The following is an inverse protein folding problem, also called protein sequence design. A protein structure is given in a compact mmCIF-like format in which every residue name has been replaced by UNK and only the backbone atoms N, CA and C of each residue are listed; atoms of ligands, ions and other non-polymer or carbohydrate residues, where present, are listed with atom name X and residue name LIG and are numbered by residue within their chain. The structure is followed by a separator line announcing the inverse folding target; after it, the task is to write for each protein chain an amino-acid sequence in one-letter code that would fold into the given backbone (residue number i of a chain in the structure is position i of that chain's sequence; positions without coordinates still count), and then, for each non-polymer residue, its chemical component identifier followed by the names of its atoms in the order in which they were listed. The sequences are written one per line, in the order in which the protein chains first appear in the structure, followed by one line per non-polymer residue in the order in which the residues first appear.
data_IF_352735698087
#
_entry.id   IF_352735698087
#
_cell.length_a   1.000
_cell.length_b   1.000
_cell.length_c   1.000
_cell.angle_alpha   90.00
_cell.angle_beta   90.00
_cell.angle_gamma   90.00
#
_symmetry.space_group_name_H-M   'P 1'
#
loop_
_entity.id
_entity.type
_entity.pdbx_description
1 polymer ?
#
# COMPACT_ATOMS: atom_id res chain seq x y z
N UNK A 1 30.27 52.36 5.18
CA UNK A 1 29.87 50.99 4.42
C UNK A 1 28.64 49.76 4.91
N UNK A 2 28.16 49.56 4.33
CA UNK A 2 26.75 48.94 4.92
C UNK A 2 27.15 47.84 3.73
N UNK A 3 27.01 46.88 4.29
CA UNK A 3 26.73 45.50 3.49
C UNK A 3 25.50 44.93 3.61
N UNK A 4 25.19 44.94 2.63
CA UNK A 4 23.33 44.52 2.32
C UNK A 4 23.42 42.84 2.30
N UNK A 5 22.67 42.33 3.81
CA UNK A 5 22.07 41.28 3.91
C UNK A 5 21.47 40.84 3.32
N UNK A 6 22.36 40.10 1.86
CA UNK A 6 21.74 39.44 0.96
C UNK A 6 20.88 38.16 1.76
N UNK A 7 19.44 38.31 1.34
CA UNK A 7 18.71 37.22 2.39
C UNK A 7 18.86 35.55 1.14
N UNK A 8 18.93 34.53 1.59
CA UNK A 8 18.94 33.50 0.70
C UNK A 8 17.55 33.33 0.09
N UNK A 9 17.14 33.12 -1.11
CA UNK A 9 15.92 32.65 -1.44
C UNK A 9 15.65 31.29 -0.95
N UNK A 10 14.47 31.50 -0.24
CA UNK A 10 13.78 29.83 0.28
C UNK A 10 13.65 29.33 -0.82
N UNK A 11 14.06 27.85 -0.47
CA UNK A 11 14.01 27.17 -1.45
C UNK A 11 12.32 26.80 -1.80
N UNK A 12 11.99 26.39 -3.02
CA UNK A 12 10.66 26.22 -3.19
C UNK A 12 9.88 25.32 -2.58
N UNK A 13 8.60 26.06 -1.45
CA UNK A 13 8.18 25.00 -0.47
C UNK A 13 7.64 23.90 -1.52
N UNK A 14 8.44 22.23 -1.05
CA UNK A 14 7.51 21.47 -1.37
C UNK A 14 6.72 20.65 -1.10
N UNK A 15 5.70 20.90 -2.22
CA UNK A 15 3.89 20.75 -2.11
C UNK A 15 3.31 19.65 -1.58
N UNK A 16 2.93 19.68 -0.28
CA UNK A 16 2.55 18.39 0.36
C UNK A 16 2.30 16.98 -0.46
N UNK A 17 1.55 17.30 -1.74
CA UNK A 17 0.89 16.57 -2.58
C UNK A 17 2.10 15.39 -3.46
N UNK A 18 3.67 15.42 -3.02
CA UNK A 18 4.43 14.72 -3.99
C UNK A 18 4.27 15.17 -5.26
N UNK A 19 4.02 16.09 -5.71
CA UNK A 19 3.41 16.01 -7.17
C UNK A 19 4.60 17.34 -7.63
N UNK A 20 5.51 17.32 -8.92
CA UNK A 20 6.78 17.95 -9.20
C UNK A 20 6.47 18.20 -10.08
N UNK A 21 6.74 19.21 -11.27
CA UNK A 21 6.56 19.90 -12.16
C UNK A 21 7.78 20.01 -12.78
N UNK A 22 8.35 19.48 -13.75
CA UNK A 22 9.68 19.00 -14.39
C UNK A 22 9.80 20.49 -15.84
N UNK A 23 8.62 19.96 -16.57
CA UNK A 23 8.27 20.96 -17.43
C UNK A 23 6.78 21.90 -16.83
N UNK A 24 6.89 23.27 -16.62
CA UNK A 24 5.52 23.51 -16.92
C UNK A 24 4.61 24.07 -17.68
N UNK A 25 5.11 24.10 -19.06
CA UNK A 25 4.17 24.35 -20.36
C UNK A 25 3.38 22.96 -20.20
N UNK A 26 3.33 21.83 -19.27
CA UNK A 26 2.06 20.84 -19.17
C UNK A 26 1.24 20.71 -18.11
N UNK A 27 1.67 22.33 -17.61
CA UNK A 27 0.61 22.16 -16.23
C UNK A 27 -0.84 21.67 -16.45
N UNK A 28 -1.13 22.55 -17.52
CA UNK A 28 -2.51 22.10 -17.83
C UNK A 28 -3.42 21.08 -18.95
N UNK A 29 -2.16 20.60 -19.55
CA UNK A 29 -1.93 19.45 -20.51
C UNK A 29 -2.00 17.88 -20.06
N UNK A 30 -2.70 17.73 -18.83
CA UNK A 30 -2.76 15.92 -18.40
C UNK A 30 -2.99 14.98 -19.64
N UNK A 31 -3.61 15.30 -20.08
CA UNK A 31 -4.07 14.59 -21.27
C UNK A 31 -3.77 14.07 -22.39
N UNK A 32 -2.28 15.05 -22.41
CA UNK A 32 -0.84 14.42 -23.19
C UNK A 32 -0.14 13.74 -22.83
N UNK A 33 -0.30 13.56 -21.79
CA UNK A 33 1.30 12.85 -20.41
C UNK A 33 0.94 11.81 -20.12
N UNK A 34 1.41 10.83 -20.07
CA UNK A 34 1.03 9.14 -20.42
C UNK A 34 2.37 8.53 -18.79
N UNK A 35 1.92 7.63 -18.27
CA UNK A 35 2.98 7.05 -17.48
C UNK A 35 4.11 6.21 -18.36
N UNK A 36 5.37 6.17 -17.93
CA UNK A 36 5.95 5.10 -18.45
C UNK A 36 5.43 3.78 -18.16
N UNK A 37 4.37 3.64 -17.24
CA UNK A 37 3.66 2.06 -17.31
C UNK A 37 2.79 2.08 -18.30
N UNK A 38 1.86 3.22 -18.42
CA UNK A 38 1.09 3.21 -19.51
C UNK A 38 1.28 3.65 -21.16
N UNK A 39 2.66 4.23 -21.36
CA UNK A 39 3.36 4.28 -22.68
C UNK A 39 3.89 3.00 -22.83
N UNK A 40 4.63 2.66 -22.28
CA UNK A 40 4.99 0.94 -22.44
C UNK A 40 4.09 0.28 -23.38
N UNK A 41 2.85 0.34 -22.43
CA UNK A 41 2.01 -0.31 -23.91
C UNK A 41 0.96 0.09 -24.51
N UNK A 42 1.16 1.23 -24.95
CA UNK A 42 0.81 2.15 -25.93
C UNK A 42 1.60 2.22 -27.16
N UNK A 43 3.10 1.75 -26.95
CA UNK A 43 4.25 1.51 -27.97
C UNK A 43 4.23 -0.16 -28.21
N UNK A 44 3.77 -0.72 -27.15
CA UNK A 44 3.77 -2.28 -27.47
C UNK A 44 5.21 -2.58 -27.12
N UNK A 45 6.17 -2.35 -25.82
CA UNK A 45 6.70 -2.87 -25.57
C UNK A 45 6.91 -2.84 -23.58
N UNK A 46 7.90 -3.79 -23.55
CA UNK A 46 7.52 -4.09 -21.75
C UNK A 46 7.84 -2.94 -20.75
N UNK A 47 7.45 -2.72 -19.65
CA UNK A 47 7.89 -1.75 -18.72
C UNK A 47 9.81 -1.68 -18.59
N UNK A 48 10.47 -2.84 -18.56
CA UNK A 48 11.65 -3.17 -18.57
C UNK A 48 12.23 -2.28 -19.77
N UNK A 49 11.83 -2.31 -20.95
CA UNK A 49 12.53 -1.70 -22.19
C UNK A 49 12.41 -0.68 -22.07
N UNK A 50 11.46 0.18 -21.56
CA UNK A 50 11.05 1.91 -21.56
C UNK A 50 12.44 2.16 -20.12
N UNK A 51 12.27 1.75 -19.35
CA UNK A 51 12.92 1.78 -18.17
C UNK A 51 14.79 1.84 -18.90
N UNK A 52 14.78 0.91 -19.70
CA UNK A 52 16.22 0.59 -20.19
C UNK A 52 16.55 1.72 -21.14
N UNK A 53 15.49 2.12 -22.25
CA UNK A 53 15.61 3.06 -22.73
C UNK A 53 16.12 4.65 -22.12
N UNK A 54 15.45 4.59 -21.51
CA UNK A 54 15.77 5.80 -19.87
C UNK A 54 17.00 5.95 -19.41
N UNK A 55 17.41 5.03 -19.24
CA UNK A 55 18.77 4.67 -18.80
C UNK A 55 19.73 4.68 -20.07
N UNK A 56 19.39 4.61 -20.93
CA UNK A 56 20.56 4.18 -22.22
C UNK A 56 20.40 5.21 -23.64
N UNK A 57 19.46 5.71 -23.68
CA UNK A 57 19.43 6.95 -24.58
C UNK A 57 19.28 8.20 -24.04
N UNK A 58 20.10 9.35 -24.34
CA UNK A 58 20.34 10.90 -23.73
C UNK A 58 19.22 11.23 -24.56
N UNK A 59 18.24 10.91 -25.49
CA UNK A 59 17.58 11.54 -26.72
C UNK A 59 16.05 11.01 -26.15
N UNK A 60 16.05 10.40 -24.60
CA UNK A 60 14.89 10.07 -24.26
C UNK A 60 13.73 11.23 -23.97
N UNK A 61 12.51 11.22 -24.48
CA UNK A 61 11.90 12.06 -24.16
C UNK A 61 11.63 12.21 -22.34
N UNK A 62 11.65 13.79 -22.61
CA UNK A 62 12.50 14.25 -21.33
C UNK A 62 10.58 14.18 -19.87
N UNK A 63 11.26 13.69 -18.55
CA UNK A 63 10.14 13.73 -17.95
C UNK A 63 9.36 15.19 -17.60
N UNK A 64 7.91 14.99 -17.59
CA UNK A 64 7.27 16.49 -17.45
C UNK A 64 6.91 15.86 -15.50
N UNK A 65 6.32 15.21 -15.67
CA UNK A 65 5.64 15.38 -13.93
C UNK A 65 6.16 13.85 -12.90
N UNK A 66 6.70 14.39 -12.16
CA UNK A 66 6.70 13.57 -10.89
C UNK A 66 5.28 13.11 -10.02
N UNK A 67 4.81 12.22 -9.35
CA UNK A 67 3.78 11.86 -8.80
C UNK A 67 4.09 11.25 -7.41
N UNK A 68 3.34 11.42 -6.07
CA UNK A 68 3.48 10.32 -5.36
C UNK A 68 4.80 10.46 -4.30
N UNK A 69 5.38 9.07 -3.64
CA UNK A 69 6.17 9.44 -2.28
C UNK A 69 7.28 9.52 -2.53
N UNK A 70 8.63 10.13 -2.47
CA UNK A 70 9.90 10.08 -2.30
C UNK A 70 10.40 9.01 -3.31
N UNK A 71 10.22 7.76 -2.51
CA UNK A 71 11.15 6.10 -2.83
C UNK A 71 9.86 5.14 -4.06
N UNK A 72 8.94 6.21 -4.10
CA UNK A 72 7.89 5.56 -5.35
C UNK A 72 7.14 6.51 -5.95
N UNK A 73 8.19 7.55 -6.92
CA UNK A 73 7.36 8.31 -7.90
C UNK A 73 6.66 7.73 -9.20
N UNK A 74 5.76 7.87 -9.32
CA UNK A 74 5.64 7.91 -10.72
C UNK A 74 6.27 8.82 -11.32
N UNK A 75 6.71 8.34 -12.54
CA UNK A 75 7.24 8.92 -13.86
C UNK A 75 5.96 9.43 -15.29
N UNK A 76 6.08 10.68 -15.52
CA UNK A 76 5.08 11.13 -16.30
C UNK A 76 5.89 11.88 -17.62
N UNK A 77 5.76 11.29 -18.83
CA UNK A 77 6.18 11.75 -20.28
C UNK A 77 5.22 12.03 -21.30
N UNK A 78 5.29 13.54 -21.81
CA UNK A 78 5.00 13.28 -23.39
C UNK A 78 4.36 12.52 -24.18
N UNK A 79 3.27 11.50 -24.16
CA UNK A 79 3.14 10.61 -24.85
C UNK A 79 3.30 10.59 -26.35
N UNK A 80 3.43 12.12 -27.25
CA UNK A 80 3.69 12.10 -28.59
C UNK A 80 5.34 11.88 -29.03
N UNK A 81 6.16 12.41 -27.68
CA UNK A 81 7.80 11.96 -27.62
C UNK A 81 7.70 10.52 -27.73
N UNK A 82 7.16 10.31 -26.36
CA UNK A 82 7.05 9.11 -26.50
C UNK A 82 7.24 7.75 -27.85
N UNK A 83 5.94 7.99 -28.28
CA UNK A 83 6.02 7.19 -29.61
C UNK A 83 6.57 7.94 -30.80
N UNK A 84 7.35 8.81 -30.71
CA UNK A 84 8.06 9.35 -32.11
C UNK A 84 9.54 8.61 -31.27
N UNK A 85 9.89 8.37 -30.52
CA UNK A 85 10.73 8.14 -29.91
C UNK A 85 10.98 6.31 -29.69
N UNK A 86 9.97 6.09 -29.47
CA UNK A 86 9.66 4.73 -30.22
C UNK A 86 9.65 3.92 -31.41
N UNK A 87 8.95 4.84 -32.09
CA UNK A 87 9.38 4.70 -33.32
C UNK A 87 10.72 4.62 -33.95
N UNK A 88 11.40 5.40 -34.02
CA UNK A 88 12.78 5.97 -33.91
C UNK A 88 13.75 4.30 -33.55
N UNK A 89 13.21 4.04 -32.33
CA UNK A 89 13.77 2.66 -31.85
C UNK A 89 13.80 1.25 -31.90
N UNK A 90 12.56 1.33 -32.90
CA UNK A 90 11.63 -0.18 -33.33
C UNK A 90 12.49 -0.01 -34.72
N UNK A 91 12.43 0.99 -35.79
CA UNK A 91 12.67 1.00 -36.54
C UNK A 91 14.83 1.16 -37.27
N UNK A 92 14.92 0.95 -36.18
CA UNK A 92 16.87 0.49 -35.98
C UNK A 92 17.27 -1.01 -35.91
N UNK A 93 17.26 -1.59 -37.11
CA UNK A 93 17.87 -2.84 -37.59
C UNK A 93 18.41 -2.95 -36.43
N UNK A 94 18.07 -3.98 -35.94
CA UNK A 94 18.66 -4.72 -34.60
C UNK A 94 20.63 -5.16 -35.42
N UNK A 95 21.65 -4.24 -35.03
CA UNK A 95 22.55 -4.53 -35.67
C UNK A 95 23.17 -5.85 -34.86
N UNK A 96 24.13 -6.33 -35.58
CA UNK A 96 24.76 -7.96 -34.89
C UNK A 96 25.39 -7.63 -33.48
N UNK A 97 24.75 -8.42 -32.56
CA UNK A 97 25.59 -8.11 -31.56
C UNK A 97 26.79 -8.57 -31.38
N UNK A 98 27.10 -7.25 -31.75
CA UNK A 98 29.00 -6.74 -31.54
C UNK A 98 29.23 -7.04 -29.95
N UNK A 99 28.37 -7.87 -28.99
CA UNK A 99 28.71 -8.10 -27.43
C UNK A 99 29.66 -9.10 -27.60
N UNK A 100 31.03 -8.18 -26.91
CA UNK A 100 32.20 -9.34 -26.32
C UNK A 100 31.58 -10.41 -25.37
N UNK A 101 31.75 -11.95 -25.72
CA UNK A 101 30.66 -12.41 -24.78
C UNK A 101 31.69 -12.76 -23.48
N UNK A 102 31.33 -12.35 -22.20
CA UNK A 102 31.97 -12.56 -21.42
C UNK A 102 32.23 -14.30 -21.05
N UNK A 103 33.04 -14.11 -20.48
CA UNK A 103 33.48 -15.88 -19.90
C UNK A 103 31.50 -16.42 -19.13
N UNK A 104 30.99 -17.20 -19.38
CA UNK A 104 29.79 -17.14 -19.10
C UNK A 104 30.20 -18.46 -17.56
N UNK A 105 29.67 -17.92 -16.56
CA UNK A 105 29.59 -18.53 -15.47
C UNK A 105 29.53 -20.34 -15.78
N UNK A 106 30.28 -21.14 -14.90
CA UNK A 106 29.59 -22.56 -15.01
C UNK A 106 28.64 -23.00 -14.22
N UNK A 107 27.24 -23.59 -15.56
CA UNK A 107 25.77 -24.00 -15.18
C UNK A 107 26.25 -24.70 -13.60
N UNK A 108 26.78 -25.00 -12.94
CA UNK A 108 27.01 -26.40 -11.86
C UNK A 108 26.83 -24.71 -10.76
N UNK A 109 27.35 -23.97 -11.18
CA UNK A 109 27.59 -22.79 -10.10
C UNK A 109 26.40 -22.15 -9.85
N UNK A 110 25.83 -21.67 -11.30
CA UNK A 110 24.49 -20.98 -11.31
C UNK A 110 23.34 -22.07 -9.82
N UNK A 111 23.32 -23.36 -10.83
CA UNK A 111 22.60 -24.34 -10.08
C UNK A 111 22.55 -24.25 -8.42
N UNK A 112 24.06 -24.35 -8.04
CA UNK A 112 24.46 -24.31 -6.64
C UNK A 112 23.88 -23.00 -6.45
N UNK A 113 23.69 -21.93 -6.44
CA UNK A 113 23.60 -20.89 -6.16
C UNK A 113 22.01 -20.66 -6.13
N UNK A 114 21.66 -21.07 -7.42
CA UNK A 114 19.78 -21.15 -6.82
C UNK A 114 19.02 -22.25 -6.19
N UNK A 115 19.73 -23.60 -5.84
CA UNK A 115 18.70 -24.37 -4.94
C UNK A 115 19.91 -23.82 -3.54
N UNK A 116 20.44 -22.72 -3.12
CA UNK A 116 20.88 -21.74 -1.78
C UNK A 116 20.29 -21.00 -1.83
N UNK A 117 19.41 -20.30 -2.62
CA UNK A 117 18.61 -19.14 -2.94
C UNK A 117 17.17 -19.88 -2.35
N UNK A 118 16.67 -20.89 -3.31
CA UNK A 118 15.64 -21.57 -2.45
C UNK A 118 15.54 -22.09 -1.24
N UNK A 119 16.49 -22.71 -0.99
CA UNK A 119 16.17 -23.16 0.33
C UNK A 119 15.91 -22.36 1.31
N UNK A 120 16.97 -21.10 1.54
CA UNK A 120 16.79 -19.89 2.36
C UNK A 120 15.05 -19.33 2.03
N UNK A 121 14.98 -19.67 0.89
CA UNK A 121 13.23 -19.02 0.76
C UNK A 121 12.48 -20.01 1.60
N UNK A 122 12.67 -21.30 1.43
CA UNK A 122 11.80 -21.68 2.15
C UNK A 122 11.56 -21.79 3.67
N UNK A 123 13.00 -21.83 3.85
CA UNK A 123 13.31 -21.26 5.27
C UNK A 123 12.50 -20.38 5.81
N UNK A 124 12.90 -19.31 5.60
CA UNK A 124 11.83 -17.89 5.68
C UNK A 124 10.36 -18.08 5.38
N UNK A 125 9.71 -18.89 4.90
CA UNK A 125 8.80 -18.67 4.71
C UNK A 125 8.10 -19.46 6.09
N UNK A 126 8.54 -21.04 6.40
CA UNK A 126 8.16 -22.03 7.14
C UNK A 126 8.18 -20.84 8.34
N UNK A 127 9.23 -20.04 8.93
CA UNK A 127 9.34 -19.53 9.96
C UNK A 127 7.92 -18.33 9.86
N UNK A 128 7.64 -17.43 8.97
CA UNK A 128 6.54 -17.30 8.82
C UNK A 128 5.43 -17.94 8.99
N UNK A 129 5.29 -18.77 8.38
CA UNK A 129 4.02 -19.50 8.58
C UNK A 129 3.48 -20.23 10.36
N UNK A 130 5.04 -20.49 10.97
CA UNK A 130 4.69 -20.96 12.69
C UNK A 130 4.51 -19.58 13.07
N UNK A 131 5.07 -18.48 12.56
CA UNK A 131 4.75 -17.17 13.26
C UNK A 131 3.01 -16.89 13.18
N UNK A 132 2.66 -17.04 12.28
CA UNK A 132 1.45 -16.78 11.72
C UNK A 132 0.31 -17.91 12.81
N UNK A 133 0.73 -19.33 12.40
CA UNK A 133 0.42 -20.26 13.00
C UNK A 133 -0.15 -19.96 14.87
N UNK A 134 0.94 -19.48 15.63
CA UNK A 134 1.37 -19.24 16.92
C UNK A 134 -0.21 -17.70 17.09
N UNK A 135 0.23 -16.66 16.04
CA UNK A 135 -0.80 -15.70 15.59
C UNK A 135 -2.67 -16.25 16.18
N UNK A 136 -2.60 -16.57 15.01
CA UNK A 136 -4.39 -17.24 14.98
C UNK A 136 -4.62 -18.52 16.23
N UNK A 137 -3.57 -19.39 16.65
CA UNK A 137 -4.18 -19.66 17.86
C UNK A 137 -4.33 -18.50 19.33
N UNK A 138 -3.45 -17.56 19.52
CA UNK A 138 -3.60 -16.40 20.33
C UNK A 138 -4.91 -16.11 20.01
N UNK A 139 -5.28 -15.86 19.19
CA UNK A 139 -6.75 -14.80 18.85
C UNK A 139 -7.75 -16.07 18.48
N UNK A 140 -7.73 -17.31 18.64
CA UNK A 140 -8.56 -18.28 18.93
C UNK A 140 -8.56 -18.06 20.72
N UNK A 141 -7.44 -18.18 21.45
CA UNK A 141 -7.49 -18.13 22.60
C UNK A 141 -8.34 -17.26 23.29
N UNK A 142 -7.73 -15.72 22.80
CA UNK A 142 -8.94 -14.54 23.19
C UNK A 142 -10.57 -14.30 22.62
N UNK A 143 -10.47 -15.31 21.48
CA UNK A 143 -12.36 -15.28 21.19
C UNK A 143 -13.01 -15.77 22.20
N UNK A 144 -12.15 -17.16 22.65
CA UNK A 144 -12.66 -18.21 23.73
C UNK A 144 -13.25 -17.52 24.80
N UNK A 145 -12.17 -17.06 25.60
CA UNK A 145 -12.49 -16.20 26.74
C UNK A 145 -12.83 -15.36 26.48
N UNK A 146 -13.22 -13.97 25.18
CA UNK A 146 -14.13 -13.33 25.35
C UNK A 146 -15.25 -14.05 25.35
N UNK A 147 -15.65 -15.37 24.76
CA UNK A 147 -17.31 -15.35 24.35
C UNK A 147 -17.30 -16.43 25.52
N UNK A 148 -16.79 -16.61 26.80
CA UNK A 148 -16.91 -17.11 28.43
C UNK A 148 -17.32 -15.80 29.13
N UNK A 149 -16.52 -14.87 29.26
CA UNK A 149 -17.09 -13.43 29.77
C UNK A 149 -18.34 -12.95 29.17
N UNK A 150 -18.79 -12.87 27.99
CA UNK A 150 -20.02 -12.89 27.55
C UNK A 150 -20.97 -13.27 27.81
N UNK A 151 -20.85 -14.57 27.75
CA UNK A 151 -22.06 -15.61 28.36
C UNK A 151 -22.02 -15.47 29.88
N UNK A 152 -21.13 -14.71 30.98
CA UNK A 152 -21.51 -14.28 32.38
C UNK A 152 -21.27 -13.39 32.30
N UNK A 153 -21.55 -11.94 31.65
CA UNK A 153 -22.01 -11.17 31.60
C UNK A 153 -23.91 -11.12 31.24
N UNK A 154 -24.09 -12.03 30.40
CA UNK A 154 -25.04 -12.31 30.01
C UNK A 154 -26.34 -12.69 31.03
N UNK A 155 -25.76 -14.08 31.80
CA UNK A 155 -26.03 -14.46 32.81
C UNK A 155 -26.36 -13.74 34.02
N UNK A 156 -25.53 -12.63 34.08
CA UNK A 156 -25.59 -11.45 35.79
C UNK A 156 -26.73 -10.55 35.00
N UNK A 157 -27.25 -9.96 34.04
CA UNK A 157 -28.03 -9.32 33.45
C UNK A 157 -28.89 -9.62 33.45
N UNK A 158 -29.32 -11.18 33.09
CA UNK A 158 -30.88 -11.66 33.36
C UNK A 158 -31.08 -12.09 35.07
N UNK A 159 -30.11 -12.76 35.59
CA UNK A 159 -30.41 -11.99 37.24
C UNK A 159 -30.89 -11.24 37.60
N UNK A 160 -30.17 -9.67 36.96
CA UNK A 160 -30.68 -8.66 37.63
C UNK A 160 -32.07 -8.13 37.46
N UNK A 161 -32.31 -8.51 36.16
CA UNK A 161 -33.92 -8.19 35.41
C UNK A 161 -34.75 -8.88 36.09
N UNK A 162 -34.45 -10.37 36.52
CA UNK A 162 -35.31 -11.11 36.88
C UNK A 162 -35.74 -10.89 38.70
N UNK A 163 -34.55 -9.90 39.66
CA UNK A 163 -34.36 -9.43 40.51
C UNK A 163 -35.20 -8.42 40.64
N UNK A 164 -35.50 -7.51 39.87
CA UNK A 164 -35.86 -6.27 39.57
C UNK A 164 -37.80 -6.47 39.41
N UNK A 165 -37.95 -7.69 38.28
CA UNK A 165 -38.98 -7.90 38.32
C UNK A 165 -39.54 -8.60 39.86
N UNK A 166 -39.22 -9.06 40.79
CA UNK A 166 -39.56 -9.52 41.79
C UNK A 166 -40.00 -8.59 42.72
N UNK A 167 -38.98 -7.59 42.56
CA UNK A 167 -39.41 -6.34 43.47
C UNK A 167 -40.61 -5.35 42.86
N UNK A 168 -40.62 -5.36 42.30
CA UNK A 168 -42.09 -5.23 41.38
C UNK A 168 -43.37 -5.67 41.67
N UNK A 169 -43.10 -6.81 41.59
CA UNK A 169 -44.37 -7.58 41.63
C UNK A 169 -44.81 -7.66 43.68
N UNK A 170 -43.74 -7.41 44.46
CA UNK A 170 -43.71 -7.03 45.64
C UNK A 170 -44.75 -5.93 46.38
N UNK A 171 -43.90 -4.54 45.59
CA UNK A 171 -44.29 -3.54 45.47
C UNK A 171 -46.34 -3.33 45.79
N UNK A 172 -46.93 -4.09 44.28
CA UNK A 172 -47.73 -4.31 44.24
C UNK A 172 -49.34 -5.21 44.90
N UNK A 173 -48.39 -6.32 46.19
CA UNK A 173 -49.04 -6.67 46.73
C UNK A 173 -49.33 -6.41 48.30
N UNK A 174 -48.46 -4.97 48.54
CA UNK A 174 -48.28 -4.45 49.48
C UNK A 174 -49.15 -3.33 49.92
N UNK A 175 -49.96 -2.77 48.80
CA UNK A 175 -50.52 -1.65 48.90
C UNK A 175 -52.44 -1.98 49.04
N UNK A 176 -52.83 -3.33 49.57
CA UNK A 176 -54.44 -4.05 49.54
C UNK A 176 -54.91 -4.48 50.97
N UNK A 177 -54.21 -3.14 52.05
CA UNK A 177 -55.07 -4.03 53.38
C UNK A 177 -55.15 -2.48 54.36
N UNK A 178 -56.08 -1.73 53.75
CA UNK A 178 -56.77 -0.53 55.14
C UNK A 178 -58.21 -0.45 54.13
N UNK A 179 -58.98 -1.33 53.91
CA UNK A 179 -60.45 -0.69 53.62
C UNK A 179 -61.17 -1.14 55.12
N UNK A 180 -61.11 -0.61 56.01
CA UNK A 180 -61.78 -0.51 57.50
C UNK A 180 -63.27 0.05 57.15
N UNK A 181 -63.91 -1.35 57.08
CA UNK A 181 -65.10 -2.19 57.24
C UNK A 181 -65.57 -1.05 57.87
N UNK A 182 -66.77 0.21 58.40
CA UNK A 182 -67.59 0.63 59.63
C UNK A 182 -68.58 0.00 59.49
N UNK A 183 -68.90 -0.81 60.34
CA UNK A 183 -70.18 -1.56 60.53
C UNK A 183 -71.37 -0.62 61.69
N UNK A 184 -72.41 -0.38 61.41
CA UNK A 184 -73.09 0.57 62.13
C UNK A 184 -73.69 -0.08 63.49
#
# INVERSE_FOLDING_TARGET
MHQELKHPESPPEASADGVVWLRPEYQDRHGELVTLADGARLVGVSKSAISNWQKRHANFPRLVLLTGSLHKRTKWVVAAELIDFARLQLSRKSGPRTGHKSPQRPGAQIAAEKAAHYEEVVRTLTEREKRQAQALARTRAAKRTAGEKLAEARARLTAEIDAVARLGTQKDRCTTTTEKETRP
#
